data_IF_897517750533
#
_entry.id   IF_897517750533
#
_cell.length_a   1.000
_cell.length_b   1.000
_cell.length_c   1.000
_cell.angle_alpha   90.00
_cell.angle_beta   90.00
_cell.angle_gamma   90.00
#
_symmetry.space_group_name_H-M   'P 1'
#
loop_
_entity.id
_entity.type
_entity.pdbx_description
1 polymer ?
#
# COMPACT_ATOMS: atom_id res chain seq x y z
N UNK A 1 -41.30 -21.72 7.92
CA UNK A 1 -40.17 -21.94 8.27
C UNK A 1 -39.05 -21.45 7.72
N UNK A 2 -38.58 -20.63 7.60
CA UNK A 2 -38.11 -19.75 7.04
C UNK A 2 -36.26 -20.25 7.50
N UNK A 3 -35.66 -20.98 6.71
CA UNK A 3 -34.26 -21.34 6.58
C UNK A 3 -33.31 -20.00 5.77
N UNK A 4 -33.11 -19.32 6.24
CA UNK A 4 -31.76 -18.49 5.99
C UNK A 4 -30.61 -18.79 5.97
N UNK A 5 -30.20 -19.58 4.68
CA UNK A 5 -28.23 -20.13 4.25
C UNK A 5 -27.83 -18.91 3.56
N UNK A 6 -27.16 -17.71 4.60
CA UNK A 6 -26.28 -17.22 4.51
C UNK A 6 -24.70 -17.28 5.64
N UNK A 7 -24.22 -18.07 4.76
CA UNK A 7 -22.91 -19.01 5.70
C UNK A 7 -21.97 -19.12 5.04
N UNK A 8 -21.60 -18.95 3.36
CA UNK A 8 -20.62 -19.31 2.42
C UNK A 8 -19.99 -18.36 1.97
N UNK A 9 -20.37 -16.89 1.80
CA UNK A 9 -19.59 -15.95 1.46
C UNK A 9 -19.01 -14.78 2.08
N UNK A 10 -19.10 -14.96 3.37
CA UNK A 10 -18.15 -13.71 4.08
C UNK A 10 -16.83 -14.05 3.79
N UNK A 11 -16.07 -14.84 3.54
CA UNK A 11 -14.22 -14.94 4.24
C UNK A 11 -14.19 -14.77 2.41
N UNK A 12 -14.69 -14.37 1.44
CA UNK A 12 -14.22 -14.63 0.32
C UNK A 12 -14.36 -12.93 -0.15
N UNK A 13 -15.52 -11.98 0.64
CA UNK A 13 -15.05 -10.40 0.44
C UNK A 13 -13.97 -9.91 1.31
N UNK A 14 -13.66 -10.20 2.39
CA UNK A 14 -12.53 -9.58 2.88
C UNK A 14 -10.94 -9.69 2.97
N UNK A 15 -10.76 -10.82 1.39
CA UNK A 15 -9.74 -10.72 0.64
C UNK A 15 -9.26 -9.71 -0.25
N UNK A 16 -10.94 -9.42 -0.94
CA UNK A 16 -10.35 -8.41 -1.89
C UNK A 16 -11.23 -7.21 -1.39
N UNK A 17 -12.08 -6.19 -0.47
CA UNK A 17 -13.07 -5.08 -0.55
C UNK A 17 -13.17 -4.62 -1.90
N UNK A 18 -14.34 -4.09 -1.88
CA UNK A 18 -15.00 -3.70 -2.84
C UNK A 18 -14.75 -2.16 -2.47
N UNK A 19 -14.79 -0.87 -3.52
CA UNK A 19 -14.26 0.41 -3.45
C UNK A 19 -15.67 0.81 -3.75
N UNK A 20 -16.21 1.87 -2.97
CA UNK A 20 -17.64 1.73 -3.68
C UNK A 20 -17.76 3.12 -4.42
N UNK A 21 -16.72 4.21 -3.86
CA UNK A 21 -16.62 5.43 -4.34
C UNK A 21 -15.15 5.83 -4.95
N UNK A 22 -14.92 6.99 -4.95
CA UNK A 22 -13.98 7.76 -5.27
C UNK A 22 -13.18 8.26 -3.56
N UNK A 23 -13.99 8.39 -2.71
CA UNK A 23 -13.15 8.49 -1.32
C UNK A 23 -12.69 7.32 -0.90
N UNK A 24 -13.34 5.82 -0.38
CA UNK A 24 -13.55 4.70 -0.45
C UNK A 24 -11.80 4.26 -1.57
N UNK A 25 -11.29 4.70 -2.47
CA UNK A 25 -10.07 4.44 -2.96
C UNK A 25 -9.35 5.52 -2.73
N UNK A 26 -9.61 6.63 -2.16
CA UNK A 26 -8.44 7.45 -1.64
C UNK A 26 -8.12 7.08 -0.26
N UNK A 27 -8.68 6.79 0.60
CA UNK A 27 -9.28 6.09 1.89
C UNK A 27 -8.15 4.69 2.05
N UNK A 28 -8.22 4.19 0.79
CA UNK A 28 -7.63 2.56 0.95
C UNK A 28 -6.25 2.85 0.87
N UNK A 29 -6.02 3.95 -0.75
CA UNK A 29 -4.59 4.49 -0.99
C UNK A 29 -4.08 5.12 0.64
N UNK A 30 -4.48 5.71 1.24
CA UNK A 30 -3.90 6.30 2.54
C UNK A 30 -3.37 4.76 3.57
N UNK A 31 -4.45 4.16 3.66
CA UNK A 31 -4.37 3.02 4.41
C UNK A 31 -3.08 2.35 4.03
N UNK A 32 -2.47 1.88 2.70
CA UNK A 32 -1.48 1.32 2.16
C UNK A 32 -0.53 1.68 2.11
N UNK A 33 -0.34 3.28 2.53
CA UNK A 33 0.85 4.04 2.55
C UNK A 33 0.88 3.79 4.25
N UNK A 34 0.25 4.15 5.00
CA UNK A 34 0.29 3.17 6.44
C UNK A 34 0.99 2.15 6.67
N UNK A 35 0.95 1.09 6.18
CA UNK A 35 1.00 -0.18 6.10
C UNK A 35 2.31 -0.48 5.31
N UNK A 36 2.72 0.34 5.03
CA UNK A 36 3.71 0.26 4.09
C UNK A 36 3.55 -0.99 2.76
N UNK A 37 2.39 -1.03 1.91
CA UNK A 37 2.34 -2.22 1.13
C UNK A 37 1.46 -1.37 -0.14
N UNK A 38 2.14 -2.14 -1.26
CA UNK A 38 1.78 -1.79 -2.23
C UNK A 38 -0.11 -1.52 -2.48
N UNK A 39 -1.04 -0.67 -3.26
CA UNK A 39 -2.32 -0.87 -3.99
C UNK A 39 -2.25 -1.31 -5.05
N UNK A 40 -3.13 -2.38 -4.72
CA UNK A 40 -3.51 -2.76 -5.85
C UNK A 40 -4.38 -2.73 -6.74
N UNK A 41 -5.28 -2.64 -7.21
CA UNK A 41 -6.85 -1.67 -7.72
C UNK A 41 -7.15 -3.00 -9.21
N UNK A 42 -8.37 -3.66 -9.02
CA UNK A 42 -9.07 -4.64 -10.33
C UNK A 42 -9.68 -3.54 -10.47
N UNK A 43 -9.64 -2.84 -11.71
CA UNK A 43 -11.10 -2.12 -12.47
C UNK A 43 -11.78 -3.27 -13.19
N UNK A 44 -13.21 -3.44 -12.95
CA UNK A 44 -14.18 -4.67 -13.03
C UNK A 44 -15.82 -3.93 -14.05
N UNK A 45 -16.58 -4.71 -14.42
CA UNK A 45 -17.91 -4.10 -14.67
C UNK A 45 -18.58 -5.70 -14.31
N UNK A 46 -19.98 -5.66 -13.59
CA UNK A 46 -20.63 -6.83 -13.70
C UNK A 46 -21.10 -7.55 -14.90
N UNK A 47 -21.07 -6.70 -15.89
CA UNK A 47 -21.34 -7.68 -17.02
C UNK A 47 -19.87 -8.31 -17.58
N UNK A 48 -19.17 -8.02 -17.30
CA UNK A 48 -17.48 -8.34 -17.71
C UNK A 48 -17.61 -9.65 -18.26
N UNK A 49 -17.41 -10.48 -18.69
CA UNK A 49 -16.79 -11.75 -18.97
C UNK A 49 -15.71 -12.44 -18.49
N UNK A 50 -14.77 -11.43 -19.03
CA UNK A 50 -13.42 -11.36 -18.99
C UNK A 50 -13.10 -11.40 -17.26
N UNK A 51 -13.81 -10.53 -16.84
CA UNK A 51 -13.72 -9.77 -15.44
C UNK A 51 -14.16 -10.78 -14.26
N UNK A 52 -15.15 -11.71 -14.66
CA UNK A 52 -15.48 -12.87 -14.36
C UNK A 52 -14.63 -14.03 -14.11
N UNK A 53 -13.87 -14.22 -15.61
CA UNK A 53 -12.84 -15.38 -15.36
C UNK A 53 -11.61 -15.17 -14.70
N UNK A 54 -11.07 -14.04 -14.57
CA UNK A 54 -9.71 -13.82 -13.74
C UNK A 54 -10.42 -12.92 -12.23
N UNK A 55 -11.37 -13.18 -11.73
CA UNK A 55 -11.40 -12.93 -10.53
C UNK A 55 -10.89 -14.04 -9.78
N UNK A 56 -10.76 -14.86 -9.73
CA UNK A 56 -10.41 -16.49 -9.29
C UNK A 56 -8.73 -16.69 -8.57
N UNK A 57 -8.27 -15.56 -9.92
CA UNK A 57 -6.35 -15.50 -9.99
C UNK A 57 -6.23 -14.65 -9.61
N UNK A 58 -6.95 -13.63 -9.35
CA UNK A 58 -6.83 -12.50 -8.91
C UNK A 58 -7.05 -12.40 -7.11
N UNK A 59 -7.80 -12.88 -6.88
CA UNK A 59 -7.56 -13.37 -5.36
C UNK A 59 -6.57 -14.12 -4.77
N UNK A 60 -6.15 -15.21 -5.87
CA UNK A 60 -4.75 -15.82 -5.21
C UNK A 60 -3.74 -14.98 -5.60
N UNK A 61 -3.89 -13.85 -6.04
CA UNK A 61 -2.41 -13.29 -5.81
C UNK A 61 -2.41 -12.45 -4.29
N UNK A 62 -3.97 -11.99 -3.82
CA UNK A 62 -4.23 -11.33 -2.94
C UNK A 62 -3.57 -12.01 -1.56
N UNK A 63 -3.90 -13.39 -1.76
CA UNK A 63 -3.68 -14.19 -1.01
C UNK A 63 -2.29 -14.96 -0.70
N UNK A 64 -1.45 -14.83 -1.66
CA UNK A 64 -0.15 -14.89 -1.60
C UNK A 64 0.66 -13.77 -1.16
N UNK A 65 -0.15 -12.60 -1.68
CA UNK A 65 1.23 -11.58 -1.41
C UNK A 65 0.59 -10.17 -0.29
N UNK A 66 -0.14 -10.58 0.60
CA UNK A 66 -0.96 -10.09 1.24
C UNK A 66 -0.42 -8.89 2.04
N UNK A 67 0.88 -9.54 2.50
CA UNK A 67 1.88 -8.66 3.46
C UNK A 67 2.48 -7.70 2.55
N UNK A 68 2.85 -7.75 1.73
CA UNK A 68 3.31 -6.82 0.49
C UNK A 68 2.22 -5.98 0.03
N UNK A 69 0.99 -5.96 -0.46
CA UNK A 69 -0.03 -5.15 -1.20
C UNK A 69 -1.38 -5.30 -0.48
N UNK A 70 -1.68 -4.87 -0.70
CA UNK A 70 -3.46 -3.94 -0.33
C UNK A 70 -4.12 -4.41 -1.50
N UNK A 71 -4.92 -5.42 -2.02
CA UNK A 71 -5.82 -5.31 -2.96
C UNK A 71 -6.91 -5.32 -2.90
N UNK A 72 -7.45 -4.22 -3.72
CA UNK A 72 -9.36 -4.30 -4.22
C UNK A 72 -9.63 -4.29 -5.70
N UNK A 73 -11.10 -4.15 -5.54
CA UNK A 73 -12.01 -4.38 -6.66
C UNK A 73 -12.33 -3.11 -6.62
N UNK A 74 -12.49 -2.41 -7.90
CA UNK A 74 -13.02 -0.73 -7.82
C UNK A 74 -14.22 -1.39 -9.46
N UNK A 75 -15.39 -1.40 -9.37
CA UNK A 75 -16.47 -1.17 -10.20
C UNK A 75 -16.24 0.38 -11.18
N UNK A 76 -16.19 0.20 -12.21
CA UNK A 76 -16.13 1.12 -13.09
C UNK A 76 -17.28 2.46 -12.85
N UNK A 77 -18.42 1.95 -12.52
CA UNK A 77 -19.22 3.10 -12.30
C UNK A 77 -19.59 3.43 -11.00
N UNK A 78 -18.72 2.66 -10.04
CA UNK A 78 -18.86 3.54 -8.97
C UNK A 78 -17.32 4.17 -8.63
N UNK A 79 -16.35 3.77 -9.72
CA UNK A 79 -15.46 4.55 -9.85
C UNK A 79 -15.75 5.71 -10.31
N UNK A 80 -16.75 5.94 -11.58
CA UNK A 80 -17.38 7.34 -11.86
C UNK A 80 -16.08 7.74 -12.92
N UNK A 81 -16.43 8.52 -14.23
CA UNK A 81 -15.77 8.87 -15.26
C UNK A 81 -14.72 9.73 -15.05
N UNK A 82 -14.84 10.87 -14.64
CA UNK A 82 -13.15 11.52 -13.90
C UNK A 82 -12.06 10.89 -12.90
N UNK A 83 -12.29 10.01 -12.53
CA UNK A 83 -11.54 8.94 -12.01
C UNK A 83 -10.92 8.08 -12.81
N UNK A 84 -11.60 7.08 -13.95
CA UNK A 84 -11.28 6.56 -15.02
C UNK A 84 -10.64 7.21 -15.63
N UNK A 85 -11.09 8.59 -16.25
CA UNK A 85 -10.01 8.83 -16.87
C UNK A 85 -8.33 9.38 -16.32
N UNK A 86 -8.24 10.49 -15.60
CA UNK A 86 -7.33 10.56 -14.49
C UNK A 86 -6.46 9.36 -14.66
N UNK A 87 -6.86 7.80 -14.05
CA UNK A 87 -6.22 6.88 -13.69
C UNK A 87 -5.63 6.34 -15.43
N UNK A 88 -6.36 6.64 -16.32
CA UNK A 88 -6.19 6.22 -17.75
C UNK A 88 -7.07 4.20 -17.91
N UNK A 89 -8.39 4.64 -17.66
CA UNK A 89 -8.61 2.97 -17.36
C UNK A 89 -9.91 3.37 -18.50
N UNK A 90 -8.87 2.93 -19.59
CA UNK A 90 -10.40 2.67 -21.01
C UNK A 90 -10.78 1.46 -20.97
N UNK A 91 -10.61 0.52 -20.49
CA UNK A 91 -11.26 -0.72 -20.72
C UNK A 91 -10.93 -1.78 -19.46
N UNK A 92 -12.04 -2.22 -19.06
CA UNK A 92 -11.69 -3.39 -18.12
C UNK A 92 -12.37 -5.36 -18.75
N UNK A 93 -11.41 -5.77 -17.86
CA UNK A 93 -10.60 -5.77 -16.70
C UNK A 93 -9.30 -4.71 -17.09
N UNK A 94 -9.04 -4.18 -16.18
CA UNK A 94 -7.64 -3.31 -15.65
C UNK A 94 -7.34 -3.47 -14.33
N UNK A 95 -5.82 -3.76 -14.19
CA UNK A 95 -5.44 -3.96 -12.77
C UNK A 95 -4.24 -2.85 -12.63
N UNK A 96 -4.08 -1.84 -11.66
CA UNK A 96 -3.32 -0.76 -11.63
C UNK A 96 -2.59 -1.12 -10.61
N UNK A 97 -1.38 -0.89 -10.20
CA UNK A 97 -0.63 -1.08 -9.25
C UNK A 97 -0.11 -0.08 -8.65
N UNK A 98 -0.04 0.45 -7.87
CA UNK A 98 0.71 2.09 -7.04
C UNK A 98 1.13 1.32 -6.01
N UNK A 99 2.70 2.70 -6.22
CA UNK A 99 3.57 2.49 -4.84
C UNK A 99 2.68 2.97 -3.22
N UNK A 100 3.10 2.27 -2.44
CA UNK A 100 2.57 2.52 -0.89
C UNK A 100 3.11 4.16 -0.60
N UNK A 101 4.13 4.97 -1.05
CA UNK A 101 4.45 5.96 -1.28
C UNK A 101 3.68 7.16 -1.43
N UNK A 102 2.34 6.81 -1.93
CA UNK A 102 1.16 7.80 -2.60
C UNK A 102 0.46 7.33 -3.98
N UNK A 103 0.16 8.01 -4.62
CA UNK A 103 -0.59 7.71 -5.41
C UNK A 103 0.25 7.32 -7.47
N UNK A 104 1.36 6.97 -6.89
CA UNK A 104 2.22 6.44 -7.73
C UNK A 104 1.83 5.76 -8.74
N UNK A 105 1.63 5.69 -9.98
CA UNK A 105 1.27 4.56 -10.69
C UNK A 105 2.36 3.69 -11.28
N UNK A 106 2.81 2.67 -10.53
CA UNK A 106 3.55 1.38 -11.09
C UNK A 106 3.43 1.10 -12.18
N UNK A 107 2.20 0.55 -12.41
CA UNK A 107 2.00 -0.02 -13.48
C UNK A 107 0.34 -0.11 -14.00
N UNK A 108 -0.06 0.06 -15.05
CA UNK A 108 -1.32 0.12 -15.49
C UNK A 108 -1.44 -0.97 -16.82
N UNK A 109 -2.04 -2.17 -16.27
CA UNK A 109 -2.36 -3.51 -17.22
C UNK A 109 -3.93 -3.88 -17.93
N UNK A 110 -3.68 -3.93 -18.71
CA UNK A 110 -4.84 -4.20 -19.51
C UNK A 110 -5.05 -6.00 -19.57
N UNK A 111 -6.17 -6.96 -19.11
CA UNK A 111 -6.20 -7.96 -18.06
C UNK A 111 -7.16 -8.85 -18.77
N UNK A 112 -6.62 -9.15 -20.07
CA UNK A 112 -7.75 -10.29 -20.47
C UNK A 112 -7.30 -11.56 -19.95
N UNK A 113 -7.78 -12.47 -20.16
CA UNK A 113 -7.96 -13.73 -19.55
C UNK A 113 -7.10 -14.58 -20.35
N UNK A 114 -6.63 -14.29 -21.53
CA UNK A 114 -5.49 -14.88 -22.10
C UNK A 114 -4.35 -14.82 -21.68
N UNK A 115 -3.89 -13.32 -21.49
CA UNK A 115 -2.59 -12.33 -21.53
C UNK A 115 -2.57 -12.61 -19.49
N UNK A 116 -3.60 -13.18 -18.96
CA UNK A 116 -3.84 -13.05 -17.33
C UNK A 116 -1.98 -13.51 -16.89
N UNK A 117 -1.30 -14.87 -17.55
CA UNK A 117 -0.06 -14.97 -16.76
C UNK A 117 0.64 -13.93 -17.26
N UNK A 118 1.17 -13.32 -17.69
CA UNK A 118 1.70 -12.01 -17.94
C UNK A 118 1.79 -11.08 -17.21
N UNK A 119 -0.07 -10.82 -17.01
CA UNK A 119 -0.14 -9.80 -15.98
C UNK A 119 0.38 -10.47 -14.98
N UNK A 120 0.22 -11.47 -14.04
CA UNK A 120 0.21 -12.23 -13.04
C UNK A 120 1.52 -11.91 -12.81
N UNK A 121 2.62 -12.27 -13.85
CA UNK A 121 4.02 -11.96 -13.91
C UNK A 121 4.64 -10.33 -13.83
N UNK A 122 3.88 -9.84 -14.16
CA UNK A 122 4.24 -7.99 -14.16
C UNK A 122 4.14 -7.67 -12.37
N UNK A 123 2.82 -8.15 -12.09
CA UNK A 123 2.26 -8.03 -10.69
C UNK A 123 3.57 -8.48 -10.12
N UNK A 124 3.31 -9.92 -9.92
CA UNK A 124 4.76 -10.57 -9.02
C UNK A 124 6.33 -9.52 -9.25
N UNK A 125 6.81 -9.58 -10.27
CA UNK A 125 7.60 -8.57 -10.82
C UNK A 125 8.46 -7.58 -10.07
N UNK A 126 7.05 -6.97 -9.83
CA UNK A 126 7.04 -5.29 -9.52
C UNK A 126 7.02 -5.39 -7.57
N UNK A 127 5.88 -6.13 -7.16
CA UNK A 127 6.39 -6.23 -5.94
C UNK A 127 7.64 -6.81 -5.51
N UNK A 128 8.09 -8.06 -5.99
CA UNK A 128 9.45 -8.42 -6.03
C UNK A 128 10.43 -6.72 -5.79
N UNK A 129 10.52 -6.30 -7.33
CA UNK A 129 11.19 -5.52 -7.19
C UNK A 129 11.06 -3.72 -6.20
N UNK A 130 10.08 -3.53 -5.76
CA UNK A 130 9.85 -3.20 -4.55
C UNK A 130 10.31 -3.56 -3.49
N UNK A 131 9.96 -4.88 -3.19
CA UNK A 131 10.88 -5.81 -1.79
C UNK A 131 12.38 -5.70 -1.69
N UNK A 132 13.11 -5.49 -2.93
CA UNK A 132 14.20 -5.70 -3.55
C UNK A 132 14.88 -4.28 -2.81
N UNK A 133 14.07 -2.81 -3.48
CA UNK A 133 14.66 -1.79 -3.18
C UNK A 133 14.49 -0.96 -1.40
N UNK A 134 13.46 -2.00 -1.15
CA UNK A 134 13.35 -1.41 0.17
C UNK A 134 14.10 -1.94 1.15
N UNK A 135 14.32 -3.25 0.61
CA UNK A 135 15.49 -4.03 1.63
C UNK A 135 16.70 -3.07 1.52
N UNK A 136 17.23 -2.35 0.21
CA UNK A 136 18.33 -1.62 -0.35
C UNK A 136 18.46 -0.72 0.42
N UNK A 137 17.62 0.25 0.55
CA UNK A 137 17.31 1.55 1.67
C UNK A 137 17.28 1.10 2.80
N UNK A 138 16.47 0.19 3.64
CA UNK A 138 16.78 -0.55 5.21
C UNK A 138 18.02 -0.87 5.42
N UNK A 139 19.06 -1.13 4.39
CA UNK A 139 20.43 -1.38 4.57
C UNK A 139 21.33 -0.29 4.61
N UNK A 140 21.03 1.13 3.80
CA UNK A 140 21.58 1.74 3.27
C UNK A 140 21.20 2.54 5.25
N UNK A 141 20.11 2.69 5.59
CA UNK A 141 19.78 3.79 6.58
C UNK A 141 20.55 2.99 7.87
N UNK A 142 20.27 1.83 8.04
CA UNK A 142 21.13 0.89 9.28
C UNK A 142 23.31 0.91 9.00
N UNK A 143 23.28 1.33 7.90
CA UNK A 143 24.81 1.37 7.90
C UNK A 143 24.96 2.96 8.35
N UNK A 144 24.14 4.15 7.81
CA UNK A 144 24.45 5.33 8.20
C UNK A 144 24.25 5.48 9.59
N UNK A 145 23.53 4.58 10.05
CA UNK A 145 23.07 4.86 12.11
C UNK A 145 24.45 4.68 12.69
N UNK A 146 24.65 3.19 12.20
CA UNK A 146 26.13 2.47 12.57
C UNK A 146 27.24 3.91 12.46
N UNK A 147 27.15 4.45 11.42
CA UNK A 147 28.71 5.19 11.19
C UNK A 147 28.16 6.43 12.24
N UNK A 148 26.92 6.86 12.14
CA UNK A 148 27.01 7.82 13.16
C UNK A 148 27.13 7.65 14.47
N UNK A 149 26.66 6.27 14.66
CA UNK A 149 27.24 5.52 16.39
C UNK A 149 28.59 5.44 16.54
N UNK A 150 29.67 5.48 15.64
CA UNK A 150 30.61 5.43 15.29
C UNK A 150 31.67 6.43 15.34
N UNK A 151 30.53 7.58 15.08
CA UNK A 151 31.52 8.91 14.91
C UNK A 151 31.87 9.30 16.06
N UNK A 152 33.29 9.73 16.78
CA UNK A 152 33.74 10.08 17.79
C UNK A 152 33.33 11.60 18.02
N UNK A 153 33.35 12.15 17.17
CA UNK A 153 32.49 13.77 17.32
C UNK A 153 31.40 13.48 18.20
N UNK A 154 30.25 12.84 17.43
CA UNK A 154 29.01 12.95 18.10
C UNK A 154 29.43 12.18 19.97
N UNK A 155 29.88 11.31 20.06
CA UNK A 155 29.82 10.64 21.45
C UNK A 155 30.86 11.99 22.26
N UNK A 156 31.15 13.08 21.95
CA UNK A 156 31.44 14.05 22.90
C UNK A 156 30.54 15.35 22.96
N UNK A 157 29.44 15.39 22.64
CA UNK A 157 28.62 16.19 22.09
C UNK A 157 27.44 15.92 23.37
N UNK A 158 26.79 14.18 23.69
CA UNK A 158 26.21 14.07 24.56
C UNK A 158 26.39 13.93 25.69
N UNK A 159 27.69 13.65 26.18
CA UNK A 159 28.20 14.02 27.50
C UNK A 159 28.65 15.82 27.80
N UNK A 160 28.63 16.32 26.90
CA UNK A 160 29.13 17.86 27.30
C UNK A 160 27.50 18.69 27.73
N UNK A 161 27.06 18.25 26.97
CA UNK A 161 25.41 18.56 27.13
C UNK A 161 24.50 17.92 28.20
N UNK A 162 24.74 16.84 28.75
CA UNK A 162 24.57 16.52 30.37
C UNK A 162 25.11 17.37 31.18
N UNK A 163 26.85 17.49 31.27
CA UNK A 163 27.64 18.04 31.91
C UNK A 163 26.63 19.35 32.55
N UNK A 164 26.52 20.05 31.55
CA UNK A 164 25.95 21.41 31.72
C UNK A 164 24.59 21.69 32.19
N UNK A 165 23.75 20.79 32.06
CA UNK A 165 22.46 20.22 32.57
C UNK A 165 22.54 20.15 34.53
N UNK A 166 23.65 19.28 34.68
CA UNK A 166 24.03 19.02 36.00
C UNK A 166 24.75 20.11 36.67
N UNK A 167 25.72 20.91 35.60
CA UNK A 167 26.43 22.28 36.27
C UNK A 167 25.60 23.54 36.77
N UNK A 168 24.68 23.62 35.74
CA UNK A 168 23.83 24.76 35.96
C UNK A 168 22.48 24.83 36.19
N UNK A 169 22.21 25.34 37.64
CA UNK A 169 21.06 24.68 38.32
C UNK A 169 20.15 26.43 37.94
N UNK A 170 19.15 25.33 36.88
CA UNK A 170 17.84 26.37 36.63
C UNK A 170 17.47 27.48 37.62
N UNK A 171 17.74 28.72 37.65
CA UNK A 171 17.37 29.81 37.89
C UNK A 171 15.77 30.10 38.05
N UNK A 172 15.57 29.27 39.49
CA UNK A 172 13.89 29.79 39.90
C UNK A 172 13.41 31.04 39.39
N UNK A 173 12.41 30.95 38.65
CA UNK A 173 11.35 32.06 38.48
C UNK A 173 10.47 32.07 39.27
N UNK A 174 10.76 32.76 40.38
CA UNK A 174 10.01 33.78 41.60
C UNK A 174 8.58 33.63 40.95
N UNK A 175 7.24 33.83 41.40
CA UNK A 175 6.40 34.26 40.58
C UNK A 175 5.87 35.89 40.99
N UNK A 176 5.30 37.04 40.18
CA UNK A 176 5.43 37.97 40.43
C UNK A 176 4.30 38.29 41.72
N UNK A 177 4.22 39.29 42.66
CA UNK A 177 3.00 39.71 43.90
C UNK A 177 2.23 39.98 42.95
#
# INVERSE_FOLDING_TARGET
>A
MGGSSSGADSGYSDLVPHLASIDDFLSASRSAVQQNKMLVVKFYSKRCRACLRIAAKYRRIARRYGEQVACYEMEQHAAGRELLELLAVDQVPTIQIFDGAGINRLANLDCQPAQFKQVERTIVETIEERIRLQGDLDAESARAEMARALDPAERGRGKSERLLDVLLPRAQSSPPA
#
